data_IF_919010466640
#
_entry.id   IF_919010466640
#
_cell.length_a   1.000
_cell.length_b   1.000
_cell.length_c   1.000
_cell.angle_alpha   90.00
_cell.angle_beta   90.00
_cell.angle_gamma   90.00
#
_symmetry.space_group_name_H-M   'P 1'
#
loop_
_entity.id
_entity.type
_entity.pdbx_description
1 polymer ?
#
# COMPACT_ATOMS: atom_id res chain seq x y z
N UNK A 1 -13.33 18.30 -3.17
CA UNK A 1 -12.97 17.13 -2.42
C UNK A 1 -12.69 16.97 -1.60
N UNK A 2 -13.30 15.83 -1.31
CA UNK A 2 -13.15 14.58 0.03
C UNK A 2 -11.39 15.04 0.66
N UNK A 3 -12.00 15.29 1.81
CA UNK A 3 -10.15 15.44 2.61
C UNK A 3 -9.99 14.03 2.77
N UNK A 4 -8.71 14.14 2.99
CA UNK A 4 -8.01 12.70 3.32
C UNK A 4 -7.59 12.77 4.96
N UNK A 5 -7.87 11.73 5.71
CA UNK A 5 -7.75 11.56 7.11
C UNK A 5 -6.29 10.59 6.71
N UNK A 6 -5.61 10.79 8.16
CA UNK A 6 -4.14 10.49 8.08
C UNK A 6 -3.95 9.87 9.49
N UNK A 7 -3.82 8.71 9.80
CA UNK A 7 -3.54 8.20 10.92
C UNK A 7 -2.05 7.76 11.32
N UNK A 8 -1.64 7.86 12.69
CA UNK A 8 -0.26 7.69 12.56
C UNK A 8 0.22 6.24 13.48
N UNK A 9 -0.19 5.47 13.26
CA UNK A 9 -0.12 4.38 13.97
C UNK A 9 1.25 4.04 14.03
N UNK A 10 1.50 2.93 15.06
CA UNK A 10 2.31 2.23 15.93
C UNK A 10 2.91 1.66 14.26
N UNK A 11 3.98 2.03 14.47
CA UNK A 11 5.07 1.36 12.73
C UNK A 11 4.68 1.44 11.61
N UNK A 12 3.84 2.18 11.67
CA UNK A 12 3.29 2.20 10.26
C UNK A 12 2.19 4.00 10.53
N UNK A 13 1.75 4.22 9.05
CA UNK A 13 1.41 5.43 8.97
C UNK A 13 0.11 4.98 7.37
N UNK A 14 -1.16 5.92 7.91
CA UNK A 14 -1.90 4.99 6.83
C UNK A 14 -2.91 6.39 6.80
N UNK A 15 -3.56 6.07 5.54
CA UNK A 15 -4.37 7.37 5.44
C UNK A 15 -5.62 6.68 4.45
N UNK A 16 -6.89 7.64 4.61
CA UNK A 16 -7.96 7.12 3.61
C UNK A 16 -8.85 8.49 3.54
N UNK A 17 -9.56 8.36 2.40
CA UNK A 17 -10.31 9.17 1.85
C UNK A 17 -11.54 8.74 2.13
N UNK A 18 -12.71 9.12 2.36
CA UNK A 18 -13.91 8.59 2.66
C UNK A 18 -14.92 9.36 1.87
N UNK A 19 -15.43 8.38 1.39
CA UNK A 19 -16.97 9.25 0.45
C UNK A 19 -18.05 8.65 0.78
N UNK A 20 -19.36 9.07 1.18
CA UNK A 20 -20.44 8.20 1.59
C UNK A 20 -20.40 7.22 2.66
N UNK A 21 -19.70 7.14 3.68
CA UNK A 21 -19.58 6.59 4.56
C UNK A 21 -18.47 5.23 4.52
N UNK A 22 -17.76 5.29 2.99
CA UNK A 22 -16.52 4.27 2.54
C UNK A 22 -15.55 5.15 2.00
N UNK A 23 -14.74 3.86 2.19
CA UNK A 23 -12.78 4.30 1.87
C UNK A 23 -12.77 4.53 0.56
N UNK A 24 -12.72 5.25 -0.30
CA UNK A 24 -12.96 5.43 -1.89
C UNK A 24 -11.18 5.32 -2.05
N UNK A 25 -10.17 5.58 -0.91
CA UNK A 25 -8.88 5.34 -1.55
C UNK A 25 -8.20 5.32 0.17
N UNK A 26 -6.94 4.60 -0.30
CA UNK A 26 -6.10 4.28 0.82
C UNK A 26 -4.76 3.97 0.36
N UNK A 27 -4.13 5.27 1.85
CA UNK A 27 -2.56 4.78 1.15
C UNK A 27 -2.15 3.99 2.43
N UNK A 28 -1.10 3.37 2.51
CA UNK A 28 0.17 2.90 3.91
C UNK A 28 1.19 3.04 3.30
N UNK A 29 2.31 3.70 4.62
CA UNK A 29 3.49 3.72 4.74
C UNK A 29 4.41 2.96 5.52
N UNK A 30 5.38 1.88 5.74
CA UNK A 30 5.84 1.87 6.70
C UNK A 30 7.15 2.41 6.87
N UNK A 31 7.89 2.67 8.02
CA UNK A 31 9.32 3.06 7.87
C UNK A 31 10.40 2.07 7.83
N UNK A 32 11.59 2.37 7.41
CA UNK A 32 12.27 1.98 7.09
C UNK A 32 12.61 1.45 5.48
N UNK A 33 12.10 2.62 4.42
CA UNK A 33 13.12 2.73 2.86
C UNK A 33 12.45 4.20 2.58
N UNK A 34 13.69 5.05 2.64
CA UNK A 34 13.27 6.55 1.75
C UNK A 34 12.22 6.34 1.16
N UNK A 35 11.04 7.12 1.20
CA UNK A 35 9.89 7.03 0.46
C UNK A 35 9.93 7.30 -0.80
N UNK A 36 9.01 7.98 -1.68
CA UNK A 36 8.61 8.33 -2.81
C UNK A 36 8.29 10.00 -2.72
N UNK A 37 8.97 11.17 -3.12
CA UNK A 37 8.84 12.48 -2.55
C UNK A 37 10.43 12.83 -1.66
N UNK A 38 10.69 12.17 -1.27
CA UNK A 38 12.02 12.21 -0.19
C UNK A 38 13.28 13.10 -1.30
N UNK A 39 13.81 14.12 -0.78
CA UNK A 39 14.62 14.66 -1.24
C UNK A 39 15.85 14.48 -0.68
N UNK A 40 17.13 13.35 -0.84
CA UNK A 40 18.14 13.51 -0.27
C UNK A 40 19.32 13.72 -0.98
N UNK A 41 20.21 13.68 -0.45
CA UNK A 41 22.03 13.74 -0.61
C UNK A 41 22.03 12.17 -1.08
N UNK A 42 22.66 12.14 -2.22
CA UNK A 42 22.79 10.54 -2.66
C UNK A 42 24.54 10.62 -3.14
N UNK A 43 25.28 9.70 -3.14
CA UNK A 43 26.17 9.36 -3.80
C UNK A 43 26.30 8.83 -5.06
N UNK A 44 27.05 9.35 -6.35
CA UNK A 44 26.75 8.94 -7.40
C UNK A 44 28.42 7.66 -7.23
N UNK A 45 28.05 6.55 -7.52
CA UNK A 45 28.34 5.03 -7.42
C UNK A 45 28.57 4.41 -8.51
N UNK A 46 28.19 5.11 -9.75
CA UNK A 46 28.54 4.51 -11.48
C UNK A 46 27.62 5.37 -12.22
N UNK A 47 28.70 5.93 -13.04
CA UNK A 47 27.82 6.37 -14.35
C UNK A 47 27.67 5.32 -15.42
N UNK A 48 26.42 5.83 -16.26
CA UNK A 48 26.57 5.02 -17.68
C UNK A 48 26.74 5.89 -18.77
N UNK A 49 27.77 4.88 -19.38
CA UNK A 49 28.40 5.69 -20.22
C UNK A 49 27.37 6.54 -21.58
N UNK A 50 28.00 7.62 -22.17
CA UNK A 50 27.44 8.67 -22.48
C UNK A 50 25.53 8.76 -22.68
N UNK A 51 25.21 8.23 -21.12
CA UNK A 51 23.98 8.96 -20.92
C UNK A 51 23.72 10.24 -19.29
N UNK A 52 22.68 10.90 -19.41
CA UNK A 52 22.56 11.36 -17.88
C UNK A 52 22.26 10.49 -16.64
N UNK A 53 22.20 9.12 -17.19
CA UNK A 53 22.21 8.18 -15.98
C UNK A 53 22.93 7.62 -15.05
N UNK A 54 22.37 7.36 -13.58
CA UNK A 54 24.13 6.36 -13.32
C UNK A 54 23.17 6.13 -11.45
N UNK A 55 23.76 5.67 -11.12
CA UNK A 55 23.59 4.70 -10.21
C UNK A 55 23.94 5.34 -8.83
N UNK A 56 23.23 5.96 -7.65
CA UNK A 56 23.68 6.75 -6.77
C UNK A 56 23.10 5.88 -5.81
N UNK A 57 23.88 5.99 -4.09
CA UNK A 57 23.28 5.37 -3.05
C UNK A 57 22.84 6.56 -2.56
N UNK A 58 21.61 6.20 -1.73
CA UNK A 58 20.93 7.08 -0.70
C UNK A 58 21.50 6.72 0.21
N UNK A 59 21.58 7.84 1.75
CA UNK A 59 21.78 7.74 2.69
C UNK A 59 21.82 6.59 3.32
N UNK A 60 20.47 6.02 3.35
CA UNK A 60 20.22 4.59 4.20
C UNK A 60 20.66 3.61 3.49
N UNK A 61 21.80 3.94 2.34
CA UNK A 61 22.64 2.47 2.25
C UNK A 61 21.79 2.18 0.78
N UNK A 62 20.28 2.44 0.32
CA UNK A 62 19.77 2.51 -1.00
C UNK A 62 20.21 2.53 -1.68
N UNK A 63 20.11 1.81 -2.92
CA UNK A 63 20.15 1.87 -4.51
C UNK A 63 19.41 2.60 -5.21
N UNK A 64 19.49 3.41 -5.91
CA UNK A 64 18.71 4.34 -7.02
C UNK A 64 19.08 4.82 -8.34
N UNK A 65 18.51 4.11 -9.50
CA UNK A 65 18.49 4.64 -10.90
C UNK A 65 18.48 5.85 -10.76
N UNK A 66 19.25 6.67 -10.90
CA UNK A 66 19.65 8.10 -11.08
C UNK A 66 19.38 8.76 -12.60
N UNK A 67 18.57 9.29 -12.63
CA UNK A 67 18.87 10.51 -14.44
C UNK A 67 18.91 11.67 -13.96
N UNK A 68 18.65 12.73 -15.13
CA UNK A 68 18.98 14.03 -15.21
C UNK A 68 20.35 14.12 -14.97
N UNK A 69 21.62 13.45 -14.78
CA UNK A 69 22.59 14.35 -13.86
C UNK A 69 23.49 14.70 -15.17
N UNK A 70 23.56 16.11 -14.56
CA UNK A 70 24.64 17.02 -15.92
C UNK A 70 26.02 16.71 -15.87
N UNK A 71 26.89 16.39 -16.17
CA UNK A 71 28.40 16.10 -16.94
C UNK A 71 29.44 16.21 -15.55
N UNK A 72 28.86 17.03 -15.17
CA UNK A 72 29.37 18.01 -13.32
C UNK A 72 29.62 16.76 -12.47
N UNK A 73 28.37 16.10 -12.31
CA UNK A 73 27.67 14.98 -11.36
C UNK A 73 28.51 13.04 -11.58
N UNK A 74 30.08 13.64 -10.84
CA UNK A 74 30.72 13.00 -11.93
C UNK A 74 30.50 11.47 -10.43
N UNK A 75 31.33 9.95 -10.61
CA UNK A 75 31.67 9.21 -9.80
C UNK A 75 31.56 9.93 -8.94
N UNK A 76 31.54 9.21 -7.37
CA UNK A 76 32.51 9.63 -5.85
C UNK A 76 31.92 11.03 -5.46
N UNK A 77 30.75 11.61 -6.40
CA UNK A 77 30.53 12.72 -6.02
C UNK A 77 28.87 12.40 -5.44
N UNK A 78 28.58 13.43 -4.29
CA UNK A 78 27.29 13.82 -3.73
C UNK A 78 26.21 14.84 -4.82
N UNK A 79 25.12 14.07 -4.83
CA UNK A 79 24.04 15.03 -5.56
C UNK A 79 22.85 14.98 -5.01
N UNK A 80 22.32 16.32 -5.11
CA UNK A 80 21.01 15.82 -4.34
C UNK A 80 20.04 15.54 -5.89
N UNK A 81 18.86 14.37 -5.06
CA UNK A 81 17.91 13.47 -5.96
C UNK A 81 16.48 13.50 -5.17
N UNK A 82 15.64 13.82 -6.04
CA UNK A 82 14.32 13.49 -5.66
C UNK A 82 13.96 12.12 -6.08
N UNK A 83 13.58 11.37 -4.94
CA UNK A 83 12.97 9.70 -4.74
C UNK A 83 11.46 9.58 -5.28
N UNK A 84 11.56 9.51 -6.99
CA UNK A 84 10.44 9.26 -7.99
C UNK A 84 9.48 7.79 -7.63
N UNK A 85 10.12 7.15 -7.24
CA UNK A 85 10.23 5.60 -6.96
C UNK A 85 10.21 4.87 -5.69
N UNK A 86 9.99 4.22 -4.81
CA UNK A 86 10.34 4.11 -3.37
C UNK A 86 11.61 2.23 -3.81
N UNK A 87 12.34 2.04 -3.49
CA UNK A 87 12.58 1.00 -3.32
C UNK A 87 11.67 -0.48 -2.86
N UNK A 88 11.42 -1.50 -3.73
CA UNK A 88 10.62 -2.87 -3.69
C UNK A 88 10.87 -3.24 -3.51
N UNK A 89 10.72 -4.44 -2.41
CA UNK A 89 10.79 -6.19 -2.47
C UNK A 89 9.87 -6.70 -3.36
N UNK A 90 10.76 -7.76 -3.74
CA UNK A 90 9.93 -8.83 -4.59
C UNK A 90 10.25 -9.88 -4.34
N UNK A 91 9.74 -10.87 -5.09
CA UNK A 91 9.72 -12.66 -4.74
C UNK A 91 11.18 -12.87 -5.49
N UNK A 92 12.43 -13.01 -4.82
CA UNK A 92 13.66 -13.34 -5.31
C UNK A 92 14.53 -11.87 -5.76
N UNK A 93 13.60 -10.64 -5.73
CA UNK A 93 14.67 -9.28 -6.18
C UNK A 93 14.23 -8.44 -5.44
N UNK A 94 14.61 -6.97 -5.12
CA UNK A 94 14.78 -5.84 -4.98
C UNK A 94 14.83 -4.90 -6.24
N UNK A 95 13.43 -4.41 -6.43
CA UNK A 95 13.15 -3.10 -7.43
C UNK A 95 13.64 -2.31 -6.51
N UNK A 96 15.48 -1.81 -7.21
CA UNK A 96 16.20 -0.13 -7.10
C UNK A 96 15.32 0.80 -7.12
N UNK A 97 15.27 1.63 -6.01
CA UNK A 97 14.84 3.24 -6.34
C UNK A 97 14.68 3.74 -7.59
N UNK A 98 13.70 4.81 -8.19
CA UNK A 98 14.12 5.65 -9.03
C UNK A 98 14.08 7.21 -8.20
N UNK A 99 15.15 7.84 -8.77
CA UNK A 99 15.27 9.27 -8.47
C UNK A 99 15.81 10.18 -9.64
N UNK A 100 15.35 11.19 -9.87
CA UNK A 100 15.88 12.21 -10.71
C UNK A 100 16.51 13.20 -9.70
N UNK A 101 17.83 13.84 -10.73
CA UNK A 101 18.52 15.13 -9.83
C UNK A 101 17.72 16.36 -9.53
N UNK A 102 17.44 16.84 -8.39
CA UNK A 102 16.88 18.01 -7.91
C UNK A 102 17.79 19.38 -7.23
N UNK A 103 17.22 20.52 -7.35
CA UNK A 103 17.75 21.68 -5.87
C UNK A 103 16.13 21.88 -6.03
N UNK A 104 15.37 21.40 -5.16
CA UNK A 104 14.93 21.75 -4.23
C UNK A 104 15.53 21.28 -2.83
N UNK A 105 15.05 21.86 -1.89
CA UNK A 105 15.70 22.02 -0.41
C UNK A 105 15.30 20.41 -0.12
N UNK A 106 16.66 20.36 1.19
CA UNK A 106 16.27 18.45 1.64
C UNK A 106 15.10 18.17 2.49
N UNK A 107 14.45 16.98 1.95
CA UNK A 107 13.59 16.64 2.98
C UNK A 107 13.64 14.63 2.80
N UNK A 108 14.35 14.56 3.53
CA UNK A 108 14.73 12.86 3.27
C UNK A 108 13.36 11.66 3.95
N UNK A 109 13.05 12.59 4.90
CA UNK A 109 11.51 11.40 5.11
C UNK A 109 10.38 12.17 5.03
N UNK A 110 9.71 12.56 4.24
CA UNK A 110 8.21 12.94 3.83
C UNK A 110 7.49 11.94 4.84
N UNK A 111 7.01 12.87 5.70
CA UNK A 111 5.53 11.62 6.41
C UNK A 111 4.10 11.57 5.04
N UNK A 112 3.71 10.88 5.77
CA UNK A 112 2.30 10.49 4.12
C UNK A 112 1.39 11.32 4.37
N UNK A 113 1.31 12.39 5.41
CA UNK A 113 0.41 14.04 5.84
C UNK A 113 1.23 14.46 4.60
N UNK A 114 2.96 14.55 4.32
CA UNK A 114 3.59 15.86 3.55
C UNK A 114 3.31 15.07 2.22
N UNK A 115 3.38 13.79 1.99
CA UNK A 115 3.23 13.21 0.68
C UNK A 115 1.85 13.33 0.11
N UNK A 116 0.79 13.67 0.54
CA UNK A 116 -0.35 13.82 0.13
C UNK A 116 -0.86 15.18 -0.02
N UNK A 117 -0.26 16.39 0.68
CA UNK A 117 -0.43 17.61 0.82
C UNK A 117 1.13 18.17 -0.28
N UNK A 118 1.37 17.51 -0.49
CA UNK A 118 2.51 17.95 -1.71
C UNK A 118 1.94 17.41 -3.29
N UNK A 119 1.21 16.38 -3.42
CA UNK A 119 -0.21 16.13 -4.26
C UNK A 119 -1.16 17.03 -4.72
N UNK A 120 -1.54 17.86 -3.29
CA UNK A 120 -2.28 18.95 -3.73
C UNK A 120 -3.69 18.51 -2.52
N UNK A 121 -3.77 17.39 -2.03
CA UNK A 121 -4.63 17.35 -1.37
C UNK A 121 -4.86 17.82 0.05
N UNK A 122 -6.14 18.16 0.47
CA UNK A 122 -6.57 18.48 1.76
C UNK A 122 -6.12 17.20 2.71
N UNK A 123 -5.50 17.31 4.12
CA UNK A 123 -5.17 16.49 5.07
C UNK A 123 -5.19 16.60 6.21
N UNK A 124 -6.22 15.97 7.09
CA UNK A 124 -6.55 15.85 8.42
C UNK A 124 -5.65 14.84 9.06
N UNK A 125 -4.65 15.19 10.30
CA UNK A 125 -4.40 13.91 10.91
C UNK A 125 -5.41 13.74 12.10
N UNK A 126 -5.94 12.23 12.10
CA UNK A 126 -6.55 12.17 12.80
C UNK A 126 -6.04 10.68 14.09
N UNK A 127 -6.42 10.63 15.29
CA UNK A 127 -5.86 9.91 16.66
C UNK A 127 -6.34 8.24 16.16
N UNK A 128 -7.54 8.20 15.38
CA UNK A 128 -8.36 7.18 15.01
C UNK A 128 -9.24 7.55 13.73
N UNK A 129 -9.49 6.85 13.09
CA UNK A 129 -10.19 6.63 11.34
C UNK A 129 -11.70 6.54 11.94
N UNK A 130 -12.48 7.23 11.92
CA UNK A 130 -13.91 7.41 12.43
C UNK A 130 -14.74 5.93 11.77
N UNK A 131 -15.72 5.75 12.74
CA UNK A 131 -16.22 3.98 12.91
C UNK A 131 -16.22 3.79 10.98
N UNK A 132 -17.28 4.46 10.19
CA UNK A 132 -17.82 4.09 8.95
C UNK A 132 -16.47 4.04 8.40
N UNK A 133 -15.02 4.28 8.18
CA UNK A 133 -13.93 3.94 7.59
C UNK A 133 -13.55 2.36 8.03
N UNK A 134 -14.19 1.56 7.44
CA UNK A 134 -13.79 0.36 8.14
C UNK A 134 -12.80 -0.19 7.28
N UNK A 135 -11.56 0.19 8.08
CA UNK A 135 -10.07 -0.34 7.78
C UNK A 135 -9.92 -1.82 7.86
N UNK A 136 -10.46 -2.25 8.81
CA UNK A 136 -10.75 -3.68 9.32
C UNK A 136 -11.14 -4.65 7.91
N UNK A 137 -12.23 -4.27 7.12
CA UNK A 137 -12.62 -4.98 6.07
C UNK A 137 -11.28 -4.56 5.03
N UNK A 138 -11.19 -3.67 4.86
CA UNK A 138 -10.08 -3.14 3.68
C UNK A 138 -8.86 -4.07 4.42
N UNK A 139 -8.20 -4.17 5.24
CA UNK A 139 -6.98 -5.17 5.09
C UNK A 139 -7.28 -6.43 5.66
N UNK A 140 -8.72 -6.64 5.57
CA UNK A 140 -9.15 -8.34 5.40
C UNK A 140 -8.89 -8.67 4.27
N UNK A 141 -9.06 -7.77 3.11
CA UNK A 141 -9.57 -8.37 1.28
C UNK A 141 -8.34 -7.97 1.10
N UNK A 142 -7.68 -7.10 1.70
CA UNK A 142 -5.66 -7.29 1.44
C UNK A 142 -4.85 -8.37 1.86
N UNK A 143 -5.53 -8.62 2.97
CA UNK A 143 -4.87 -10.26 3.65
C UNK A 143 -5.22 -11.18 2.50
N UNK A 144 -6.77 -11.35 2.37
CA UNK A 144 -7.06 -12.71 1.72
C UNK A 144 -6.76 -12.75 0.35
N UNK A 145 -6.82 -10.88 -0.56
CA UNK A 145 -6.40 -10.96 -2.38
C UNK A 145 -7.44 -11.34 -2.36
N UNK A 146 -8.49 -11.12 -2.00
CA UNK A 146 -10.32 -11.37 -2.41
C UNK A 146 -11.09 -10.25 -2.32
N UNK A 147 -11.66 -9.57 -2.81
CA UNK A 147 -13.01 -8.43 -3.15
C UNK A 147 -14.13 -8.94 -3.72
N UNK A 148 -15.31 -9.28 -2.57
CA UNK A 148 -16.48 -9.17 -3.43
C UNK A 148 -17.08 -8.04 -4.06
N UNK A 149 -17.95 -8.78 -4.99
CA UNK A 149 -18.64 -8.09 -5.39
C UNK A 149 -20.39 -8.61 -5.74
N UNK A 150 -20.91 -8.28 -6.40
CA UNK A 150 -22.65 -8.90 -6.50
C UNK A 150 -22.43 -10.02 -7.31
N UNK A 151 -22.69 -10.93 -7.30
CA UNK A 151 -22.54 -12.38 -8.14
C UNK A 151 -20.97 -12.65 -8.24
N UNK A 152 -20.16 -12.56 -7.72
CA UNK A 152 -18.66 -12.93 -8.05
C UNK A 152 -17.57 -12.49 -7.12
N UNK A 153 -16.45 -12.81 -7.11
CA UNK A 153 -15.35 -11.91 -6.48
C UNK A 153 -14.42 -11.73 -7.13
N UNK A 154 -13.44 -10.70 -6.89
CA UNK A 154 -12.00 -10.37 -7.52
C UNK A 154 -11.01 -11.25 -6.87
N UNK A 155 -10.08 -11.58 -7.35
CA UNK A 155 -9.07 -12.05 -6.74
C UNK A 155 -7.89 -11.76 -7.35
N UNK A 156 -6.94 -11.13 -6.30
CA UNK A 156 -5.34 -10.54 -6.53
C UNK A 156 -4.67 -11.01 -6.21
N UNK A 157 -3.59 -11.34 -7.46
CA UNK A 157 -2.04 -11.86 -6.99
C UNK A 157 -1.48 -11.06 -7.42
N UNK A 158 0.02 -11.00 -6.65
CA UNK A 158 0.70 -10.18 -6.97
C UNK A 158 2.23 -11.53 -7.25
N UNK A 159 2.48 -10.91 -8.93
CA UNK A 159 4.00 -11.55 -9.64
C UNK A 159 5.08 -10.67 -9.49
N UNK A 160 6.22 -11.05 -10.32
CA UNK A 160 7.09 -10.35 -10.42
C UNK A 160 7.22 -8.93 -11.58
N UNK A 161 6.39 -9.90 -12.32
CA UNK A 161 5.98 -8.37 -13.39
C UNK A 161 4.82 -7.58 -13.57
N UNK A 162 3.67 -7.85 -12.81
CA UNK A 162 2.72 -7.78 -12.78
C UNK A 162 1.33 -7.76 -11.79
N UNK A 163 0.80 -7.37 -11.58
CA UNK A 163 -0.56 -7.88 -10.33
C UNK A 163 -1.35 -8.22 -11.70
N UNK A 164 -1.87 -9.03 -11.49
CA UNK A 164 -2.60 -10.15 -11.70
C UNK A 164 -4.38 -10.02 -10.99
N UNK A 165 -5.54 -9.60 -11.41
CA UNK A 165 -6.95 -9.61 -10.69
C UNK A 165 -7.95 -10.49 -11.68
N UNK A 166 -8.03 -11.90 -11.21
CA UNK A 166 -9.02 -12.40 -11.84
C UNK A 166 -10.46 -12.40 -11.67
N UNK A 167 -11.29 -12.21 -12.36
CA UNK A 167 -13.01 -12.10 -12.24
C UNK A 167 -13.72 -13.28 -12.30
N UNK A 168 -14.10 -13.92 -10.88
CA UNK A 168 -14.53 -14.87 -10.94
C UNK A 168 -16.44 -14.49 -10.47
N UNK A 169 -17.21 -15.58 -10.89
CA UNK A 169 -18.44 -15.57 -10.27
C UNK A 169 -19.68 -15.98 -11.34
N UNK A 170 -20.99 -15.51 -10.86
CA UNK A 170 -21.85 -16.07 -11.88
C UNK A 170 -23.51 -15.55 -11.60
N UNK A 171 -24.27 -15.11 -12.88
CA UNK A 171 -24.16 -15.79 -14.15
C UNK A 171 -22.98 -15.17 -15.04
N UNK A 172 -22.28 -15.79 -15.65
CA UNK A 172 -21.11 -14.96 -16.85
C UNK A 172 -21.62 -14.10 -17.57
N UNK A 173 -23.04 -13.62 -18.00
CA UNK A 173 -23.13 -12.30 -18.75
C UNK A 173 -23.19 -11.04 -18.22
N UNK A 174 -23.65 -10.89 -16.25
CA UNK A 174 -23.65 -10.35 -15.82
C UNK A 174 -22.52 -9.80 -14.67
N UNK A 175 -21.92 -11.10 -14.58
CA UNK A 175 -20.41 -10.92 -13.94
C UNK A 175 -19.34 -9.35 -14.15
N UNK A 176 -19.03 -9.92 -15.45
CA UNK A 176 -17.96 -9.30 -16.06
C UNK A 176 -18.50 -7.46 -15.71
N UNK A 177 -19.75 -6.99 -15.93
CA UNK A 177 -20.26 -5.48 -15.87
C UNK A 177 -20.44 -5.47 -13.67
N UNK A 178 -20.54 -6.21 -12.92
CA UNK A 178 -20.78 -5.96 -11.86
C UNK A 178 -19.51 -5.92 -10.80
N UNK A 179 -18.61 -6.60 -11.79
CA UNK A 179 -16.78 -6.82 -11.19
C UNK A 179 -16.45 -5.16 -11.63
N UNK A 180 -16.95 -4.37 -12.48
CA UNK A 180 -16.02 -2.88 -13.01
C UNK A 180 -16.27 -1.90 -12.09
N UNK A 181 -17.09 -1.83 -10.94
CA UNK A 181 -17.23 -1.26 -9.90
C UNK A 181 -16.25 -1.49 -9.12
N UNK A 182 -16.55 -2.96 -8.24
CA UNK A 182 -15.17 -3.30 -7.40
C UNK A 182 -13.94 -3.24 -7.68
N UNK A 183 -13.32 -3.47 -9.09
CA UNK A 183 -12.50 -3.35 -9.68
C UNK A 183 -11.77 -1.86 -9.41
N UNK A 184 -12.73 -0.95 -9.97
CA UNK A 184 -12.57 0.54 -10.13
C UNK A 184 -12.45 0.99 -8.84
N UNK A 185 -13.04 0.22 -7.81
CA UNK A 185 -13.25 0.87 -6.16
C UNK A 185 -11.70 0.10 -5.47
N UNK A 186 -11.34 -1.17 -5.96
CA UNK A 186 -10.12 -2.09 -5.11
C UNK A 186 -8.72 -1.21 -5.66
N UNK A 187 -8.39 -0.58 -7.09
CA UNK A 187 -7.26 -0.37 -7.50
C UNK A 187 -6.80 1.14 -6.88
N UNK A 188 -8.11 2.03 -6.35
CA UNK A 188 -7.86 2.88 -5.15
C UNK A 188 -7.83 2.87 -4.12
N UNK A 189 -8.43 1.91 -3.47
CA UNK A 189 -8.70 1.57 -2.42
C UNK A 189 -7.26 1.06 -1.89
N UNK A 190 -6.54 0.01 -2.56
CA UNK A 190 -5.34 -1.06 -2.32
C UNK A 190 -4.05 0.32 -2.68
N UNK A 191 -4.48 1.21 -3.70
CA UNK A 191 -3.42 2.03 -4.11
C UNK A 191 -2.62 0.93 -5.37
N UNK A 192 -3.32 0.98 -5.84
CA UNK A 192 -2.85 -0.51 -6.78
C UNK A 192 -2.16 0.57 -8.20
N UNK A 193 -0.98 0.03 -8.62
CA UNK A 193 -0.02 0.51 -9.75
C UNK A 193 0.78 -0.13 -10.57
N UNK A 194 1.40 0.12 -11.20
CA UNK A 194 2.10 -0.41 -12.46
C UNK A 194 1.60 -1.17 -13.18
N UNK A 195 2.08 -2.14 -13.78
CA UNK A 195 1.32 -2.97 -14.48
C UNK A 195 0.40 -4.46 -13.86
N UNK A 196 -0.98 -3.79 -14.54
CA UNK A 196 -2.04 -4.44 -14.19
C UNK A 196 -2.45 -5.89 -15.06
N UNK A 197 -3.07 -6.79 -15.14
CA UNK A 197 -3.53 -7.52 -15.86
C UNK A 197 -5.17 -7.99 -15.48
N UNK A 198 -6.34 -7.55 -15.92
CA UNK A 198 -7.57 -8.21 -15.77
C UNK A 198 -7.97 -9.06 -16.43
N UNK A 199 -8.55 -10.41 -15.82
CA UNK A 199 -8.62 -11.53 -16.46
C UNK A 199 -10.34 -11.52 -16.42
N UNK A 200 -11.04 -11.70 -17.21
CA UNK A 200 -12.38 -11.38 -17.11
C UNK A 200 -12.63 -12.58 -17.91
N UNK A 201 -13.93 -13.06 -17.34
CA UNK A 201 -14.39 -14.49 -18.26
C UNK A 201 -14.95 -14.18 -20.00
N UNK A 202 -14.36 -15.13 -20.43
CA UNK A 202 -14.61 -14.97 -21.92
C UNK A 202 -15.45 -14.69 -22.75
N UNK A 203 -15.88 -13.26 -23.32
CA UNK A 203 -16.65 -13.02 -23.89
C UNK A 203 -16.84 -12.85 -25.48
N UNK A 204 -18.03 -14.21 -25.53
CA UNK A 204 -17.98 -14.57 -27.60
C UNK A 204 -18.27 -13.18 -28.50
N UNK A 205 -19.23 -12.84 -27.59
CA UNK A 205 -19.73 -11.22 -28.38
C UNK A 205 -19.08 -10.05 -28.43
N UNK A 206 -18.86 -9.34 -29.52
CA UNK A 206 -18.14 -8.17 -29.98
C UNK A 206 -18.95 -6.75 -29.08
N UNK A 207 -20.14 -7.22 -29.26
CA UNK A 207 -20.85 -6.37 -28.07
C UNK A 207 -20.62 -5.60 -26.86
N UNK A 208 -20.47 -7.14 -26.26
CA UNK A 208 -20.28 -6.80 -24.92
C UNK A 208 -19.20 -6.80 -24.78
N UNK A 209 -17.83 -6.98 -25.66
CA UNK A 209 -16.50 -6.53 -25.13
C UNK A 209 -16.57 -5.32 -25.02
N UNK A 210 -17.27 -5.10 -25.76
CA UNK A 210 -17.29 -2.92 -26.03
C UNK A 210 -17.78 -2.07 -24.92
N UNK A 211 -18.68 -3.14 -24.40
CA UNK A 211 -19.55 -2.43 -23.43
C UNK A 211 -18.65 -3.06 -21.81
N UNK A 212 -18.47 -3.53 -21.73
CA UNK A 212 -17.35 -4.08 -21.08
C UNK A 212 -16.41 -2.78 -21.11
N UNK A 213 -15.97 -2.87 -22.35
CA UNK A 213 -14.41 -1.95 -22.10
C UNK A 213 -15.15 0.15 -22.24
N UNK A 214 -16.36 0.18 -22.41
CA UNK A 214 -17.43 1.47 -21.93
C UNK A 214 -17.08 1.84 -20.62
N UNK A 215 -17.79 0.63 -20.19
CA UNK A 215 -18.08 1.01 -18.18
C UNK A 215 -17.07 1.42 -17.80
N UNK A 216 -15.76 0.24 -18.14
CA UNK A 216 -14.31 0.01 -17.24
C UNK A 216 -13.88 1.44 -17.39
N UNK A 217 -13.75 2.05 -18.93
CA UNK A 217 -13.62 3.61 -19.39
C UNK A 217 -13.89 4.70 -18.01
N UNK A 218 -15.42 4.31 -18.35
CA UNK A 218 -16.53 5.59 -17.54
C UNK A 218 -15.53 5.41 -15.81
N UNK A 219 -15.87 3.93 -15.37
CA UNK A 219 -15.42 3.82 -14.02
C UNK A 219 -13.87 4.08 -13.36
N UNK A 220 -12.69 4.49 -14.88
CA UNK A 220 -11.49 4.29 -14.30
C UNK A 220 -11.19 5.94 -14.86
N UNK A 221 -12.41 6.39 -15.37
CA UNK A 221 -11.85 8.04 -16.03
C UNK A 221 -11.11 9.31 -15.16
N UNK A 222 -11.16 9.11 -13.85
CA UNK A 222 -10.57 9.57 -12.44
C UNK A 222 -9.55 8.99 -12.19
N UNK A 223 -8.73 8.06 -12.84
CA UNK A 223 -7.81 7.49 -12.22
C UNK A 223 -6.56 7.14 -13.17
N UNK A 224 -5.38 7.78 -13.48
CA UNK A 224 -4.44 8.30 -14.00
C UNK A 224 -3.94 6.56 -14.25
N UNK A 225 -4.08 6.15 -15.92
CA UNK A 225 -3.54 4.51 -15.96
C UNK A 225 -3.33 5.14 -17.65
N UNK A 226 -2.94 3.85 -18.59
CA UNK A 226 -3.36 3.80 -20.03
C UNK A 226 -4.02 2.10 -19.39
N UNK A 227 -4.40 1.74 -20.53
CA UNK A 227 -4.94 0.46 -21.06
C UNK A 227 -5.48 0.15 -22.19
N UNK A 228 -5.08 -1.35 -22.59
CA UNK A 228 -5.98 -2.03 -23.67
C UNK A 228 -7.45 -2.18 -24.22
N UNK A 229 -7.99 -2.38 -25.05
CA UNK A 229 -8.79 -2.79 -24.96
C UNK A 229 -9.61 -4.14 -24.48
N UNK A 230 -10.30 -4.78 -24.10
CA UNK A 230 -10.67 -5.83 -23.49
C UNK A 230 -10.11 -7.13 -25.38
N UNK A 231 -9.25 -8.01 -25.05
CA UNK A 231 -9.30 -8.60 -26.70
C UNK A 231 -9.98 -10.24 -26.48
N UNK A 232 -9.77 -11.12 -27.24
CA UNK A 232 -10.75 -12.07 -27.60
C UNK A 232 -10.62 -13.34 -26.24
N UNK A 233 -9.85 -13.06 -25.86
CA UNK A 233 -9.93 -13.79 -24.54
C UNK A 233 -10.56 -13.45 -23.54
N UNK A 234 -10.95 -12.11 -22.94
CA UNK A 234 -11.13 -11.61 -22.19
C UNK A 234 -10.20 -10.96 -21.44
N UNK A 235 -9.13 -10.66 -21.41
CA UNK A 235 -8.08 -10.52 -20.66
C UNK A 235 -7.66 -8.22 -21.23
N UNK A 236 -7.81 -7.56 -20.05
CA UNK A 236 -7.29 -6.50 -19.97
C UNK A 236 -6.08 -5.70 -19.17
N UNK A 237 -5.15 -5.21 -20.29
CA UNK A 237 -4.17 -4.54 -19.25
C UNK A 237 -4.50 -3.48 -19.13
N UNK A 238 -3.92 -2.81 -17.70
CA UNK A 238 -3.95 -1.21 -17.15
C UNK A 238 -2.03 -1.21 -16.93
N UNK A 239 -1.54 -0.10 -16.97
CA UNK A 239 -0.25 0.90 -16.67
C UNK A 239 -0.74 1.77 -15.96
N UNK A 240 -0.68 1.76 -14.70
CA UNK A 240 -0.24 3.27 -13.76
C UNK A 240 0.86 3.28 -13.35
N UNK A 241 1.12 4.67 -12.87
CA UNK A 241 2.49 5.09 -12.51
C UNK A 241 3.05 5.16 -11.10
N UNK A 242 3.93 3.47 -10.87
CA UNK A 242 4.43 3.09 -9.43
C UNK A 242 5.10 3.96 -9.21
N UNK A 243 4.57 4.64 -7.85
CA UNK A 243 5.68 5.35 -7.14
C UNK A 243 5.83 4.45 -5.87
N UNK A 244 4.97 4.20 -5.21
CA UNK A 244 5.34 2.92 -4.02
C UNK A 244 4.13 1.43 -4.00
N UNK A 245 4.70 1.02 -3.31
CA UNK A 245 4.22 -0.52 -2.73
C UNK A 245 2.74 -0.35 -2.63
N UNK A 246 1.82 -0.68 -3.21
CA UNK A 246 -0.08 -0.89 -2.49
C UNK A 246 0.34 -2.06 -1.95
N UNK A 247 -0.93 -1.65 -0.90
CA UNK A 247 -0.74 -2.20 0.69
C UNK A 247 -1.57 -3.58 0.55
N UNK A 248 -1.74 -4.01 -0.80
CA UNK A 248 -2.26 -6.04 -1.39
C UNK A 248 -0.86 -6.45 -1.12
N UNK A 249 0.41 -5.46 -1.94
CA UNK A 249 1.29 -6.50 -2.21
C UNK A 249 2.20 -6.15 -0.84
N UNK A 250 2.31 -5.04 -0.02
CA UNK A 250 2.74 -4.83 1.06
C UNK A 250 2.23 -6.27 2.31
N UNK A 251 1.09 -6.58 2.34
CA UNK A 251 0.43 -7.22 3.17
C UNK A 251 0.86 -8.84 2.89
N UNK A 252 0.55 -8.77 1.21
CA UNK A 252 1.03 -10.24 0.60
C UNK A 252 2.51 -10.31 0.92
N UNK A 253 3.41 -9.70 0.59
CA UNK A 253 4.91 -9.65 0.78
C UNK A 253 5.83 -9.67 2.47
N UNK A 254 4.67 -9.00 3.12
CA UNK A 254 5.25 -9.41 4.88
C UNK A 254 3.71 -9.69 5.72
N UNK A 255 3.50 -10.25 5.50
CA UNK A 255 2.27 -11.18 6.25
C UNK A 255 2.43 -11.31 7.66
N UNK A 256 3.59 -11.53 8.06
CA UNK A 256 3.85 -11.51 10.05
C UNK A 256 3.84 -10.13 10.15
N UNK A 257 4.08 -9.12 9.41
CA UNK A 257 4.75 -7.69 9.57
C UNK A 257 3.14 -6.73 9.92
N UNK A 258 2.89 -7.38 8.73
CA UNK A 258 1.38 -6.61 8.53
C UNK A 258 0.18 -6.70 9.78
N UNK A 259 0.56 -8.15 9.81
CA UNK A 259 -0.22 -8.80 11.02
C UNK A 259 0.15 -8.08 12.85
N UNK A 260 1.64 -7.80 12.87
CA UNK A 260 2.23 -7.15 13.47
C UNK A 260 1.42 -6.17 13.97
N UNK A 261 1.53 -5.04 13.13
CA UNK A 261 0.73 -3.60 12.95
C UNK A 261 -1.10 -3.84 13.23
N UNK A 262 -1.46 -4.39 13.09
CA UNK A 262 -3.20 -4.58 13.06
C UNK A 262 -3.37 -4.85 14.30
N UNK A 263 -2.85 -5.92 14.57
CA UNK A 263 -2.65 -6.73 16.47
C UNK A 263 -2.74 -5.04 17.21
N UNK A 264 -1.49 -4.37 17.41
CA UNK A 264 -1.28 -3.42 17.82
C UNK A 264 -2.29 -2.70 17.87
N UNK A 265 -2.73 -2.39 16.45
CA UNK A 265 -4.03 -1.47 16.06
C UNK A 265 -4.87 -1.82 17.10
N UNK A 266 -5.54 -2.93 16.95
CA UNK A 266 -7.01 -4.02 17.82
C UNK A 266 -6.41 -3.35 19.29
N UNK A 267 -5.14 -3.82 19.76
CA UNK A 267 -4.50 -3.30 20.91
C UNK A 267 -4.80 -1.72 21.65
N UNK A 268 -4.54 -0.65 20.54
CA UNK A 268 -5.25 0.85 20.90
C UNK A 268 -6.53 1.15 20.88
N UNK A 269 -7.30 0.51 20.08
CA UNK A 269 -8.73 0.84 20.20
C UNK A 269 -9.63 -0.05 21.28
N UNK A 270 -8.84 -0.82 22.53
CA UNK A 270 -9.54 -1.63 23.55
C UNK A 270 -9.75 -0.32 24.84
N UNK A 271 -10.79 -0.39 25.08
CA UNK A 271 -10.80 0.87 26.07
C UNK A 271 -11.99 0.17 27.49
N UNK A 272 -11.13 1.16 28.65
CA UNK A 272 -11.52 0.40 30.03
C UNK A 272 -10.03 0.38 30.81
N UNK A 273 -10.51 0.17 32.23
CA UNK A 273 -9.40 0.19 33.22
C UNK A 273 -8.56 -0.88 32.91
N UNK A 274 -7.17 -1.02 33.69
CA UNK A 274 -6.96 -2.49 33.68
C UNK A 274 -5.59 -2.61 32.58
N UNK A 275 -5.12 -4.14 32.84
CA UNK A 275 -3.72 -4.22 31.78
C UNK A 275 -4.65 -4.23 30.24
N UNK A 276 -3.54 -4.24 29.49
CA UNK A 276 -4.44 -4.29 28.14
C UNK A 276 -3.34 -5.85 27.45
N UNK A 277 -4.05 -6.48 27.69
CA UNK A 277 -3.73 -8.22 27.36
C UNK A 277 -4.26 -8.39 25.42
N UNK A 278 -3.09 -8.57 25.19
CA UNK A 278 -2.73 -8.71 23.58
C UNK A 278 -2.36 -10.43 23.46
N UNK A 279 -3.18 -11.07 22.27
CA UNK A 279 -2.85 -12.39 22.56
C UNK A 279 -3.14 -12.43 20.92
N UNK A 280 -1.97 -13.16 20.96
CA UNK A 280 -1.50 -13.38 19.05
C UNK A 280 -0.39 -15.01 19.21
N UNK A 281 -0.41 -14.66 17.57
CA UNK A 281 0.17 -15.65 16.92
C UNK A 281 1.79 -15.90 17.35
N UNK A 282 2.70 -16.70 18.18
CA UNK A 282 4.15 -16.31 18.59
C UNK A 282 4.78 -15.99 17.50
N UNK A 283 4.64 -15.81 15.91
CA UNK A 283 5.76 -15.65 15.01
C UNK A 283 5.27 -13.79 15.11
N UNK A 284 4.32 -13.43 15.75
CA UNK A 284 4.08 -11.69 15.63
C UNK A 284 5.10 -11.43 16.71
N UNK A 285 5.26 -12.33 17.95
CA UNK A 285 6.13 -12.18 18.74
C UNK A 285 7.59 -11.17 18.52
N UNK A 286 7.98 -12.13 17.41
CA UNK A 286 9.31 -11.98 16.93
C UNK A 286 9.38 -10.44 15.84
N UNK A 287 7.65 -10.03 15.68
CA UNK A 287 7.92 -8.96 15.17
C UNK A 287 7.32 -7.43 15.94
N UNK A 288 7.12 -7.99 16.77
CA UNK A 288 6.93 -6.84 17.68
C UNK A 288 8.26 -6.34 18.77
N UNK A 289 8.12 -4.82 18.38
CA UNK A 289 10.06 -4.40 18.68
C UNK A 289 9.64 -3.45 20.25
N UNK A 290 10.19 -3.43 21.21
CA UNK A 290 10.28 -3.09 22.50
C UNK A 290 9.96 -1.68 22.44
N UNK A 291 10.08 -0.93 21.30
CA UNK A 291 9.40 0.55 21.17
C UNK A 291 8.29 0.80 20.28
N UNK A 292 7.49 0.22 20.15
CA UNK A 292 6.09 -0.27 19.83
C UNK A 292 5.76 -0.77 20.64
N UNK A 293 6.18 -1.72 21.58
CA UNK A 293 5.31 -2.01 22.99
C UNK A 293 5.04 -1.32 23.90
N UNK A 294 6.25 -0.18 24.20
CA UNK A 294 6.29 1.26 25.13
C UNK A 294 5.44 1.82 24.70
N UNK A 295 5.25 2.56 23.23
CA UNK A 295 4.66 3.29 22.75
C UNK A 295 2.97 2.97 22.67
N UNK A 296 3.10 1.66 22.45
CA UNK A 296 1.38 1.31 22.56
C UNK A 296 1.24 1.43 24.18
N UNK A 297 1.82 1.05 25.15
CA UNK A 297 1.22 1.62 26.67
C UNK A 297 1.39 2.60 27.32
N UNK A 298 2.34 3.66 26.28
CA UNK A 298 2.54 5.45 26.21
C UNK A 298 0.95 5.66 25.70
N UNK A 299 0.51 5.37 24.79
CA UNK A 299 -0.51 5.71 24.10
C UNK A 299 -2.12 5.76 24.76
N UNK A 300 -2.30 4.29 25.22
CA UNK A 300 -3.07 3.46 25.49
C UNK A 300 -3.60 3.88 27.30
N UNK A 301 -2.13 4.14 28.30
CA UNK A 301 -1.73 4.47 29.64
C UNK A 301 -2.17 3.39 30.29
N UNK A 302 -2.00 1.95 29.72
CA UNK A 302 -2.35 0.71 30.49
C UNK A 302 -0.72 -0.04 30.26
N UNK A 303 -0.54 -0.90 31.22
CA UNK A 303 0.72 -1.82 30.90
C UNK A 303 0.03 -2.88 29.73
N UNK A 304 0.87 -3.42 29.21
CA UNK A 304 0.47 -4.66 27.98
C UNK A 304 0.89 -6.00 28.63
N UNK A 305 0.19 -6.61 28.33
CA UNK A 305 0.35 -8.24 28.89
C UNK A 305 0.23 -9.18 27.79
N UNK A 306 1.65 -9.47 26.53
CA UNK A 306 1.70 -10.29 25.49
C UNK A 306 1.19 -11.92 25.96
N UNK A 307 0.42 -12.13 25.47
CA UNK A 307 -0.09 -13.97 25.40
C UNK A 307 0.17 -14.40 24.13
N UNK A 308 0.59 -15.12 24.05
CA UNK A 308 1.44 -16.33 23.07
C UNK A 308 0.43 -17.46 22.73
N UNK A 309 -0.37 -17.56 21.70
CA UNK A 309 -1.26 -18.52 21.42
C UNK A 309 -1.17 -19.40 20.09
N UNK A 310 -0.45 -20.48 19.79
CA UNK A 310 0.16 -20.76 18.31
C UNK A 310 -0.94 -21.56 17.43
N UNK A 311 -2.43 -21.47 18.41
CA UNK A 311 -3.69 -21.76 17.31
C UNK A 311 -4.13 -20.81 16.85
N UNK A 312 -3.83 -19.95 17.13
CA UNK A 312 -4.31 -18.61 16.63
C UNK A 312 -4.18 -18.68 15.01
N UNK A 313 -4.77 -17.65 13.65
CA UNK A 313 -4.04 -17.40 12.75
C UNK A 313 -3.26 -16.08 12.74
N UNK A 314 -2.39 -16.14 11.94
CA UNK A 314 -1.23 -14.92 11.98
C UNK A 314 -2.42 -13.03 12.39
N UNK A 315 -3.05 -12.88 11.48
CA UNK A 315 -3.90 -11.92 11.27
C UNK A 315 -5.02 -12.03 12.43
N UNK A 316 -5.54 -13.03 13.56
CA UNK A 316 -6.68 -13.07 13.98
C UNK A 316 -6.14 -12.54 15.59
N UNK A 317 -4.87 -11.90 15.65
CA UNK A 317 -4.87 -11.27 16.66
C UNK A 317 -5.43 -10.65 17.42
N UNK A 318 -5.99 -10.84 19.10
CA UNK A 318 -7.04 -10.38 19.54
C UNK A 318 -6.84 -9.44 21.21
N UNK A 319 -7.12 -8.47 21.31
CA UNK A 319 -6.81 -7.49 22.61
C UNK A 319 -7.94 -7.38 23.23
N UNK A 320 -7.94 -7.66 24.64
CA UNK A 320 -8.83 -7.63 25.63
C UNK A 320 -8.39 -6.52 27.09
N UNK A 321 -9.38 -5.91 27.60
CA UNK A 321 -9.10 -5.58 28.84
C UNK A 321 -8.81 -6.55 29.91
N UNK A 322 -8.03 -7.23 30.69
CA UNK A 322 -7.91 -7.65 32.05
C UNK A 322 -7.62 -7.11 33.49
N UNK A 323 -8.22 -7.54 34.28
CA UNK A 323 -7.89 -6.98 36.07
C UNK A 323 -6.04 -7.06 35.89
N UNK A 324 -5.37 -6.06 36.83
CA UNK A 324 -4.41 -6.45 37.12
C UNK A 324 -3.99 -7.83 38.28
N UNK A 325 -3.05 -8.11 37.78
CA UNK A 325 -2.88 -9.16 38.54
C UNK A 325 -2.26 -8.61 40.25
N UNK A 326 -2.85 -9.28 41.10
CA UNK A 326 -2.37 -8.59 42.81
C UNK A 326 -1.43 -9.53 42.97
#
# INVERSE_FOLDING_TARGET
MAEWLVEEGIGEQRAVRIDDGRIVAARMQWPGTIPAGAVVEALVTHRFPGTHHALVRLPDGTEAHARRLPKADSEGTTVRVVVEREAMAERGRLKRAQATRTELAANPWPTLADSLQSEGHSVRIVHRFPDEADWEELFAEAWSGEVPFHGGTLLFADTPAMTLVDVDGYPVEAVSMNAIPALAGALRRFDLAGNIGIDFPTLTDKADRQAVDHALAEALAGWPHERTSMNGFGFVQIIARLTRTSIQRRVSLSRVGAAARIALRRAERVDGPGVTLLTAHPALKAKLKPEWLAELERRTGRPLRLEADPGLALEAACAQIVPHEH
#
